data_IF_748149456104
#
_entry.id   IF_748149456104
#
_cell.length_a   1.000
_cell.length_b   1.000
_cell.length_c   1.000
_cell.angle_alpha   90.00
_cell.angle_beta   90.00
_cell.angle_gamma   90.00
#
_symmetry.space_group_name_H-M   'P 1'
#
loop_
_entity.id
_entity.type
_entity.pdbx_description
1 polymer ?
#
# COMPACT_ATOMS: atom_id res chain seq x y z
N UNK A 1 -24.15 -19.41 12.29
CA UNK A 1 -23.19 -20.07 11.46
C UNK A 1 -23.79 -19.75 9.97
N UNK A 2 -24.68 -19.83 9.81
CA UNK A 2 -25.54 -19.56 7.97
C UNK A 2 -25.24 -17.97 7.82
N UNK A 3 -25.48 -17.53 8.58
CA UNK A 3 -25.85 -15.43 8.47
C UNK A 3 -23.96 -15.37 8.34
N UNK A 4 -23.24 -15.70 8.71
CA UNK A 4 -21.73 -15.48 8.73
C UNK A 4 -21.18 -16.41 7.33
N UNK A 5 -22.00 -17.10 6.99
CA UNK A 5 -21.48 -17.67 5.63
C UNK A 5 -21.85 -16.99 4.72
N UNK A 6 -23.14 -16.70 4.35
CA UNK A 6 -23.61 -16.03 3.35
C UNK A 6 -22.78 -14.12 3.35
N UNK A 7 -22.65 -13.31 4.99
CA UNK A 7 -21.24 -12.68 4.61
C UNK A 7 -20.56 -12.92 4.19
N UNK A 8 -19.85 -13.59 4.22
CA UNK A 8 -18.33 -13.68 3.74
C UNK A 8 -18.66 -14.19 2.03
N UNK A 9 -19.57 -14.96 1.51
CA UNK A 9 -19.84 -14.66 -0.22
C UNK A 9 -19.89 -13.25 -0.44
N UNK A 10 -20.79 -12.82 0.03
CA UNK A 10 -21.19 -11.78 -0.45
C UNK A 10 -19.71 -10.81 -0.14
N UNK A 11 -19.04 -10.59 0.49
CA UNK A 11 -18.00 -9.86 0.92
C UNK A 11 -16.96 -10.24 -0.47
N UNK A 12 -16.96 -11.39 -0.24
CA UNK A 12 -15.91 -12.09 -0.87
C UNK A 12 -16.09 -11.20 -2.71
N UNK A 13 -17.36 -11.55 -2.98
CA UNK A 13 -17.82 -10.98 -4.35
C UNK A 13 -17.78 -9.27 -4.60
N UNK A 14 -17.86 -8.93 -3.31
CA UNK A 14 -18.20 -7.48 -3.57
C UNK A 14 -16.70 -6.86 -3.49
N UNK A 15 -16.03 -7.41 -2.90
CA UNK A 15 -14.41 -6.86 -2.62
C UNK A 15 -13.43 -7.30 -4.17
N UNK A 16 -14.13 -8.88 -4.91
CA UNK A 16 -13.56 -8.95 -6.00
C UNK A 16 -14.02 -8.08 -6.97
N UNK A 17 -15.28 -7.94 -7.48
CA UNK A 17 -15.53 -6.63 -8.14
C UNK A 17 -14.93 -5.38 -8.19
N UNK A 18 -15.15 -5.05 -6.53
CA UNK A 18 -14.40 -3.62 -6.05
C UNK A 18 -13.28 -3.48 -6.87
N UNK A 19 -12.28 -4.14 -6.44
CA UNK A 19 -10.91 -4.31 -6.50
C UNK A 19 -10.55 -4.23 -8.32
N UNK A 20 -11.21 -4.81 -9.18
CA UNK A 20 -11.14 -4.77 -10.54
C UNK A 20 -11.54 -3.46 -11.46
N UNK A 21 -12.47 -2.45 -10.49
CA UNK A 21 -12.66 -1.69 -10.91
C UNK A 21 -12.15 -0.24 -10.39
N UNK A 22 -11.34 -0.19 -9.42
CA UNK A 22 -11.01 0.56 -8.30
C UNK A 22 -9.37 0.91 -8.19
N UNK A 23 -8.60 -0.02 -9.14
CA UNK A 23 -7.26 0.49 -9.18
C UNK A 23 -6.91 1.32 -9.81
N UNK A 24 -7.48 2.23 -10.90
CA UNK A 24 -6.86 3.67 -11.18
C UNK A 24 -7.44 4.55 -10.11
N UNK A 25 -8.82 4.44 -9.56
CA UNK A 25 -9.04 5.52 -7.97
C UNK A 25 -8.08 5.65 -7.20
N UNK A 26 -7.88 4.04 -6.82
CA UNK A 26 -6.84 4.40 -5.22
C UNK A 26 -5.42 4.66 -5.80
N UNK A 27 -4.83 4.42 -7.12
CA UNK A 27 -3.70 5.45 -7.72
C UNK A 27 -3.93 6.82 -7.59
N UNK A 28 -5.10 7.47 -8.01
CA UNK A 28 -5.43 8.81 -7.87
C UNK A 28 -5.31 9.27 -6.55
N UNK A 29 -5.72 8.48 -5.67
CA UNK A 29 -6.46 9.03 -4.59
C UNK A 29 -4.72 9.24 -3.26
N UNK A 30 -3.81 8.16 -3.93
CA UNK A 30 -2.76 7.73 -3.05
C UNK A 30 -2.02 8.83 -3.88
N UNK A 31 -2.10 9.50 -4.86
CA UNK A 31 -1.20 10.93 -5.94
C UNK A 31 -2.10 11.76 -5.31
N UNK A 32 -2.95 12.00 -4.59
CA UNK A 32 -3.37 13.08 -4.05
C UNK A 32 -3.42 13.68 -2.67
N UNK A 33 -3.28 12.15 -1.81
CA UNK A 33 -2.92 12.29 -0.87
C UNK A 33 -1.45 12.78 -0.50
N UNK A 34 -0.53 11.72 -1.42
CA UNK A 34 0.59 12.18 -1.17
C UNK A 34 1.26 13.80 -1.44
N UNK A 35 0.40 14.23 -2.84
CA UNK A 35 0.66 15.60 -3.83
C UNK A 35 0.49 16.57 -2.12
N UNK A 36 -0.80 16.69 -1.63
CA UNK A 36 -1.48 17.49 -0.87
C UNK A 36 -0.88 17.56 0.33
N UNK A 37 -1.03 16.64 1.30
CA UNK A 37 -0.53 15.91 2.62
C UNK A 37 0.64 15.84 3.27
N UNK A 38 1.18 14.63 2.66
CA UNK A 38 2.45 13.79 2.61
C UNK A 38 3.62 14.97 3.46
N UNK A 39 3.85 15.82 4.71
CA UNK A 39 4.79 16.41 4.75
C UNK A 39 4.59 17.99 4.78
N UNK A 40 2.96 18.18 4.84
CA UNK A 40 2.70 19.30 4.79
C UNK A 40 1.72 19.68 6.08
N UNK A 41 2.14 20.72 6.49
CA UNK A 41 1.29 21.21 7.85
C UNK A 41 1.28 20.46 9.24
N UNK A 42 1.81 19.65 9.88
CA UNK A 42 2.24 18.20 10.24
C UNK A 42 1.59 18.67 11.82
N UNK A 43 0.99 19.97 12.01
CA UNK A 43 0.57 20.10 12.96
C UNK A 43 -0.70 19.49 13.60
N UNK A 44 -1.36 19.23 11.94
CA UNK A 44 -2.71 18.74 11.51
C UNK A 44 -2.74 17.47 11.97
N UNK A 45 -3.35 16.34 12.28
CA UNK A 45 -3.26 15.26 12.75
C UNK A 45 -3.09 14.33 11.87
N UNK A 46 -4.46 14.81 10.40
CA UNK A 46 -4.35 14.21 9.31
C UNK A 46 -3.29 13.55 8.95
N UNK A 47 -2.52 14.76 8.40
CA UNK A 47 -1.08 15.02 7.37
C UNK A 47 0.02 14.51 8.11
N UNK A 48 -0.19 14.31 9.29
CA UNK A 48 0.91 13.41 10.17
C UNK A 48 0.48 11.87 10.06
N UNK A 49 -0.50 11.37 10.34
CA UNK A 49 -1.03 10.41 9.92
C UNK A 49 -0.68 10.11 8.54
N UNK A 50 -0.84 10.70 7.66
CA UNK A 50 -0.51 10.41 6.23
C UNK A 50 1.02 10.64 6.27
N UNK A 51 1.37 11.20 6.71
CA UNK A 51 2.97 11.40 6.55
C UNK A 51 3.59 9.90 6.87
N UNK A 52 3.55 9.37 8.31
CA UNK A 52 3.98 8.59 8.81
C UNK A 52 3.40 7.23 8.18
N UNK A 53 2.07 6.89 7.81
CA UNK A 53 1.52 5.99 6.82
C UNK A 53 2.44 5.98 5.48
N UNK A 54 2.62 7.04 5.21
CA UNK A 54 3.93 6.82 3.67
C UNK A 54 4.73 6.60 3.74
N UNK A 55 5.94 7.20 4.92
CA UNK A 55 6.53 6.81 5.15
C UNK A 55 6.86 5.15 5.94
N UNK A 56 5.91 4.44 6.42
CA UNK A 56 5.76 3.39 7.15
C UNK A 56 5.72 2.59 5.34
N UNK A 57 4.79 2.69 4.74
CA UNK A 57 4.84 2.27 3.27
C UNK A 57 6.01 1.84 2.34
N UNK A 58 6.81 2.85 2.38
CA UNK A 58 7.95 2.87 1.84
C UNK A 58 8.84 2.34 1.97
N UNK A 59 9.50 2.55 3.54
CA UNK A 59 10.43 1.48 4.27
C UNK A 59 10.00 0.15 3.90
N UNK A 60 9.07 -0.61 4.73
CA UNK A 60 8.47 -1.50 4.23
C UNK A 60 8.45 -2.38 2.88
N UNK A 61 7.89 -1.18 1.92
CA UNK A 61 7.74 -2.10 0.51
C UNK A 61 8.55 -1.78 -0.47
N UNK A 62 9.72 -1.08 -0.06
CA UNK A 62 10.71 -0.65 -0.51
C UNK A 62 10.55 0.07 -1.77
N UNK A 63 9.97 1.24 -1.34
CA UNK A 63 9.07 1.97 -2.76
C UNK A 63 9.59 3.48 -2.77
N UNK A 64 9.27 4.33 -3.60
CA UNK A 64 8.95 5.96 -3.59
C UNK A 64 7.93 6.04 -4.13
N UNK A 65 7.44 7.32 -4.29
CA UNK A 65 6.33 7.91 -4.57
C UNK A 65 5.10 6.71 -5.01
N UNK A 66 3.95 7.12 -5.75
CA UNK A 66 2.87 6.11 -5.95
C UNK A 66 2.87 5.05 -7.04
N UNK A 67 3.46 5.48 -8.40
CA UNK A 67 3.06 4.66 -9.47
C UNK A 67 4.40 4.67 -10.33
N UNK A 68 4.86 3.22 -11.33
CA UNK A 68 5.47 3.30 -12.10
C UNK A 68 7.13 2.91 -11.78
N UNK A 69 8.17 3.28 -12.77
CA UNK A 69 9.83 2.44 -12.53
C UNK A 69 10.47 4.10 -12.10
N UNK A 70 11.55 3.65 -12.48
CA UNK A 70 13.02 4.81 -12.73
C UNK A 70 12.03 6.13 -13.79
N UNK A 71 11.72 5.45 -14.83
CA UNK A 71 11.26 6.56 -16.02
C UNK A 71 9.72 7.78 -15.90
N UNK A 72 8.93 6.84 -14.68
CA UNK A 72 7.94 7.44 -14.35
C UNK A 72 7.74 8.63 -13.63
N UNK A 73 7.24 10.05 -13.55
CA UNK A 73 6.84 11.00 -13.04
C UNK A 73 5.71 10.80 -11.76
N UNK A 74 5.20 9.56 -11.46
CA UNK A 74 4.62 9.64 -10.99
C UNK A 74 4.94 8.20 -9.36
N UNK A 75 6.35 8.00 -9.73
CA UNK A 75 7.21 7.10 -8.58
C UNK A 75 8.11 8.03 -7.95
N UNK A 76 9.17 8.05 -7.49
CA UNK A 76 9.96 8.98 -6.66
C UNK A 76 9.81 10.77 -7.30
N UNK A 77 9.84 10.74 -8.30
CA UNK A 77 10.51 12.09 -8.89
C UNK A 77 8.95 12.66 -8.72
N UNK A 78 7.70 12.21 -7.88
CA UNK A 78 6.47 13.37 -7.75
C UNK A 78 6.84 14.35 -6.56
N UNK A 79 7.54 13.11 -6.23
CA UNK A 79 8.19 14.35 -5.08
C UNK A 79 8.63 15.55 -5.49
N UNK A 80 9.93 15.79 -5.95
CA UNK A 80 9.67 16.91 -6.83
C UNK A 80 9.17 17.86 -7.49
N UNK A 81 8.55 16.88 -8.40
CA UNK A 81 7.66 17.81 -9.31
C UNK A 81 6.07 18.39 -8.90
N UNK A 82 5.66 17.62 -8.17
CA UNK A 82 4.05 17.89 -8.00
C UNK A 82 4.25 18.37 -6.49
N UNK A 83 4.76 17.58 -5.63
CA UNK A 83 3.64 17.69 -3.87
C UNK A 83 4.34 19.01 -3.49
N UNK A 84 3.47 19.75 -2.43
CA UNK A 84 3.70 20.39 -1.49
C UNK A 84 4.60 20.69 -0.87
N UNK A 85 5.23 19.23 0.29
CA UNK A 85 6.17 18.94 0.52
C UNK A 85 7.07 19.37 -0.09
N UNK A 86 7.83 19.25 -1.17
CA UNK A 86 8.89 19.53 -1.74
C UNK A 86 8.79 21.42 -1.99
N UNK A 87 7.76 21.87 -2.11
CA UNK A 87 7.51 23.47 -2.57
C UNK A 87 7.57 24.14 -1.57
N UNK A 88 6.78 23.79 -0.22
CA UNK A 88 6.76 24.48 1.07
C UNK A 88 8.21 24.33 1.90
N UNK A 89 8.87 23.44 0.85
CA UNK A 89 10.32 23.25 1.48
C UNK A 89 11.22 24.58 2.41
N UNK A 90 11.99 24.22 3.36
CA UNK A 90 12.92 25.52 3.21
C UNK A 90 14.34 25.16 2.09
N UNK A 91 15.48 26.32 2.00
CA UNK A 91 16.44 26.66 1.19
C UNK A 91 17.46 25.20 0.93
N UNK A 92 17.39 24.08 2.06
CA UNK A 92 17.97 22.91 1.97
C UNK A 92 17.23 21.73 1.29
N UNK A 93 16.67 21.47 0.03
CA UNK A 93 15.55 20.70 -0.23
C UNK A 93 16.17 19.51 -0.15
N UNK A 94 15.89 18.42 0.31
CA UNK A 94 16.12 16.85 -0.32
C UNK A 94 15.03 16.92 -1.49
N UNK A 95 15.18 16.08 -2.36
CA UNK A 95 14.49 16.22 -3.64
C UNK A 95 12.89 14.72 -3.29
N UNK A 96 13.65 13.73 -2.39
CA UNK A 96 12.60 12.86 -1.73
C UNK A 96 13.10 12.80 -0.15
N UNK A 97 11.95 12.55 -0.14
CA UNK A 97 12.09 11.78 2.06
C UNK A 97 12.87 10.45 2.20
N UNK A 98 13.56 10.68 3.45
CA UNK A 98 13.92 9.60 3.87
C UNK A 98 13.78 8.22 3.54
N UNK A 99 12.40 7.99 3.89
CA UNK A 99 11.66 7.05 3.79
C UNK A 99 11.47 6.16 2.46
N UNK A 100 12.45 7.13 1.32
CA UNK A 100 12.44 6.87 -0.07
C UNK A 100 14.09 5.87 0.00
N UNK A 101 15.00 6.08 0.71
CA UNK A 101 15.81 5.19 0.79
C UNK A 101 16.25 3.94 1.71
N UNK A 102 17.37 3.55 0.95
CA UNK A 102 17.39 2.01 1.19
C UNK A 102 18.23 2.37 2.90
N UNK A 103 17.84 1.25 3.62
CA UNK A 103 18.06 1.40 4.89
C UNK A 103 19.87 1.40 5.42
N UNK A 104 20.52 0.46 4.26
CA UNK A 104 21.57 0.20 3.81
C UNK A 104 22.63 1.59 3.71
N UNK A 105 22.07 2.98 2.90
CA UNK A 105 22.36 3.38 1.99
C UNK A 105 23.03 4.73 2.21
N UNK A 106 23.25 5.49 2.02
CA UNK A 106 23.78 7.01 2.32
C UNK A 106 22.72 7.53 2.25
N UNK A 107 22.30 8.26 2.88
CA UNK A 107 20.43 9.22 3.05
C UNK A 107 21.25 10.64 2.10
N UNK A 108 22.36 10.92 2.56
CA UNK A 108 22.71 12.53 1.98
C UNK A 108 22.32 11.86 0.30
N UNK A 109 23.23 11.43 -0.31
CA UNK A 109 23.44 10.68 -1.25
C UNK A 109 22.24 10.57 -2.24
N UNK A 110 21.28 9.71 -1.16
CA UNK A 110 19.96 8.99 -2.11
C UNK A 110 19.04 10.42 -1.89
N UNK A 111 18.67 11.14 -0.84
CA UNK A 111 18.06 12.69 -1.10
C UNK A 111 18.34 13.79 -1.86
N UNK A 112 19.53 13.62 -2.56
CA UNK A 112 20.53 14.43 -3.29
C UNK A 112 20.75 15.53 -2.60
N UNK A 113 20.92 15.81 -1.34
CA UNK A 113 21.20 17.14 -0.63
C UNK A 113 22.95 17.46 -1.05
N UNK A 114 23.23 16.80 -1.78
CA UNK A 114 25.37 17.04 -1.86
C UNK A 114 25.12 16.85 -2.84
N UNK A 115 24.27 17.51 -4.16
CA UNK A 115 24.51 17.31 -5.54
C UNK A 115 24.94 16.61 -6.31
N UNK A 116 24.30 15.12 -6.20
CA UNK A 116 25.11 14.02 -6.51
C UNK A 116 24.43 14.23 -8.41
N UNK A 117 25.02 13.75 -9.24
CA UNK A 117 24.59 13.69 -10.94
C UNK A 117 23.79 12.50 -10.46
N UNK A 118 22.61 12.62 -11.55
CA UNK A 118 21.52 11.09 -11.36
C UNK A 118 20.63 11.71 -10.57
N UNK A 119 19.17 10.62 -10.35
CA UNK A 119 18.19 10.67 -9.52
C UNK A 119 18.98 10.71 -8.27
N UNK A 120 17.90 11.41 -7.27
CA UNK A 120 16.48 12.15 -7.32
C UNK A 120 16.89 13.87 -8.57
N UNK A 121 18.21 14.03 -8.82
CA UNK A 121 18.45 15.30 -8.98
C UNK A 121 18.03 15.52 -10.47
N UNK A 122 18.34 14.83 -11.51
CA UNK A 122 18.04 14.10 -12.93
C UNK A 122 16.67 13.69 -12.66
N UNK A 123 15.39 14.83 -13.49
CA UNK A 123 13.85 13.84 -13.72
C UNK A 123 14.25 12.69 -14.74
N UNK A 124 12.89 12.24 -14.90
CA UNK A 124 12.50 11.36 -16.09
C UNK A 124 12.11 11.56 -17.09
N UNK A 125 12.91 11.70 -18.21
CA UNK A 125 13.67 9.72 -18.45
C UNK A 125 14.85 9.84 -18.18
N UNK A 126 15.33 8.86 -17.04
CA UNK A 126 17.02 8.83 -16.73
C UNK A 126 17.48 8.37 -17.64
N UNK A 127 18.73 9.20 -18.27
CA UNK A 127 19.68 9.40 -19.05
C UNK A 127 20.85 8.88 -18.38
N UNK A 128 20.97 8.88 -17.53
CA UNK A 128 21.98 8.96 -16.91
C UNK A 128 22.41 7.75 -15.50
N UNK A 129 23.54 8.21 -14.37
CA UNK A 129 23.79 7.52 -13.45
C UNK A 129 22.34 6.83 -12.85
N UNK A 130 22.22 5.98 -12.31
CA UNK A 130 20.84 5.37 -11.30
C UNK A 130 21.63 5.50 -9.86
N UNK A 131 20.60 6.24 -9.15
CA UNK A 131 20.93 6.35 -7.51
C UNK A 131 20.87 4.99 -7.06
N UNK A 132 22.09 3.92 -6.44
CA UNK A 132 21.47 3.18 -6.00
C UNK A 132 20.85 2.88 -4.38
N UNK A 133 20.88 3.79 -3.97
CA UNK A 133 20.43 3.88 -2.35
C UNK A 133 19.22 4.90 -2.53
N UNK A 134 18.44 4.80 -3.90
CA UNK A 134 17.05 5.65 -4.23
C UNK A 134 16.15 4.49 -4.28
N UNK A 135 14.99 4.24 -3.84
CA UNK A 135 14.15 2.88 -4.50
C UNK A 135 13.64 4.02 -5.65
N UNK A 136 12.96 3.48 -6.48
CA UNK A 136 12.93 3.93 -7.91
C UNK A 136 10.99 3.26 -8.46
N UNK A 137 10.68 2.26 -7.78
CA UNK A 137 9.50 1.99 -7.97
C UNK A 137 8.46 2.64 -7.02
N UNK A 138 7.26 2.54 -7.92
CA UNK A 138 5.98 3.01 -7.05
C UNK A 138 5.38 2.22 -6.56
N UNK A 139 5.03 2.70 -5.16
CA UNK A 139 4.60 1.79 -4.19
C UNK A 139 3.38 1.62 -4.09
N UNK A 140 2.22 1.41 -5.00
CA UNK A 140 0.99 0.97 -5.40
C UNK A 140 1.27 0.17 -6.24
N UNK A 141 2.65 -0.53 -6.86
CA UNK A 141 2.75 -1.44 -7.87
C UNK A 141 3.62 -2.39 -6.79
N UNK A 142 4.44 -1.82 -6.00
CA UNK A 142 5.02 -3.21 -4.97
C UNK A 142 3.69 -3.38 -4.02
N UNK A 143 3.01 -2.74 -3.35
CA UNK A 143 1.71 -2.62 -2.59
C UNK A 143 0.64 -4.24 -3.85
N UNK A 144 0.67 -3.99 -4.59
CA UNK A 144 -0.02 -5.08 -5.93
C UNK A 144 0.71 -6.67 -5.74
N UNK A 145 2.22 -6.22 -6.10
CA UNK A 145 3.35 -7.29 -6.17
C UNK A 145 3.41 -8.07 -4.60
N UNK A 146 3.43 -7.40 -3.94
CA UNK A 146 3.03 -8.15 -2.44
C UNK A 146 1.92 -8.89 -2.49
N UNK A 147 0.94 -8.42 -2.51
CA UNK A 147 -0.53 -9.50 -2.26
C UNK A 147 -0.17 -9.94 -3.27
N UNK A 148 0.07 -9.83 -4.79
CA UNK A 148 -0.22 -10.98 -5.43
C UNK A 148 1.18 -12.23 -4.87
N UNK A 149 1.95 -12.01 -3.95
CA UNK A 149 2.91 -12.78 -3.88
C UNK A 149 2.19 -13.97 -2.59
N UNK A 150 1.15 -13.19 -1.96
CA UNK A 150 0.91 -13.83 -0.76
C UNK A 150 -0.66 -14.40 -0.87
N UNK A 151 -1.16 -14.05 -2.21
CA UNK A 151 -2.66 -14.52 -2.74
C UNK A 151 -2.59 -16.28 -2.32
N UNK A 152 -1.98 -16.62 -2.86
CA UNK A 152 -2.18 -18.24 -2.03
C UNK A 152 -2.51 -18.50 -0.10
N UNK A 153 -1.61 -17.59 0.44
CA UNK A 153 -1.35 -17.84 1.70
C UNK A 153 -3.06 -17.25 1.97
N UNK A 154 -3.42 -15.98 1.66
CA UNK A 154 -4.96 -15.46 1.90
C UNK A 154 -5.70 -16.38 1.50
N UNK A 155 -5.48 -16.75 0.13
CA UNK A 155 -6.81 -17.74 -0.45
C UNK A 155 -6.98 -19.20 0.27
N UNK A 156 -5.88 -19.72 0.99
CA UNK A 156 -5.61 -21.15 1.94
C UNK A 156 -6.82 -20.70 3.20
N UNK A 157 -6.20 -19.69 3.82
CA UNK A 157 -6.24 -19.30 4.85
C UNK A 157 -8.50 -19.10 4.97
N UNK A 158 -9.00 -18.53 3.81
CA UNK A 158 -10.15 -18.45 3.50
C UNK A 158 -11.11 -19.32 3.18
N UNK A 159 -10.22 -20.54 2.34
CA UNK A 159 -10.96 -21.55 2.36
C UNK A 159 -10.76 -22.33 3.44
N UNK A 160 -10.06 -22.39 4.75
CA UNK A 160 -9.93 -23.49 5.48
C UNK A 160 -10.95 -22.51 6.79
N UNK A 161 -11.10 -21.30 6.89
CA UNK A 161 -12.15 -20.57 7.41
C UNK A 161 -13.77 -21.36 6.83
N UNK A 162 -14.01 -21.32 5.66
CA UNK A 162 -14.75 -21.78 5.15
C UNK A 162 -15.52 -23.54 5.59
N UNK A 163 -14.60 -24.17 5.38
CA UNK A 163 -14.49 -25.39 5.84
C UNK A 163 -14.88 -25.66 7.42
N UNK A 164 -14.41 -24.85 8.04
CA UNK A 164 -14.82 -24.77 9.62
C UNK A 164 -15.61 -24.50 9.93
N UNK A 165 -16.55 -23.80 9.25
CA UNK A 165 -17.97 -22.62 9.21
C UNK A 165 -19.28 -24.25 8.94
N UNK A 166 -18.62 -24.70 7.62
CA UNK A 166 -19.23 -25.56 7.26
C UNK A 166 -19.74 -27.37 8.18
N UNK A 167 -18.44 -27.43 8.79
CA UNK A 167 -18.88 -28.37 10.05
C UNK A 167 -19.30 -28.27 11.27
N UNK A 168 -19.26 -26.42 11.53
CA UNK A 168 -20.19 -25.55 12.53
C UNK A 168 -21.68 -25.99 12.35
N UNK A 169 -21.77 -26.12 10.72
CA UNK A 169 -23.74 -26.28 10.27
C UNK A 169 -24.14 -27.61 10.71
N UNK A 170 -23.17 -28.25 10.14
CA UNK A 170 -23.52 -29.91 10.26
C UNK A 170 -23.70 -30.15 12.09
N UNK A 171 -22.89 -29.79 12.72
CA UNK A 171 -23.01 -30.58 13.94
C UNK A 171 -24.48 -29.56 14.50
N UNK A 172 -24.80 -28.14 14.15
CA UNK A 172 -25.74 -27.74 14.73
C UNK A 172 -27.11 -28.33 14.54
N UNK A 173 -26.84 -28.61 13.08
CA UNK A 173 -28.07 -28.85 12.64
C UNK A 173 -28.60 -31.02 13.69
N UNK A 174 -27.21 -31.64 13.64
CA UNK A 174 -27.48 -32.95 14.16
C UNK A 174 -27.66 -32.60 15.62
N UNK A 175 -26.98 -31.83 16.63
CA UNK A 175 -27.40 -31.29 18.03
C UNK A 175 -29.04 -31.03 17.64
N UNK A 176 -29.62 -30.35 16.72
CA UNK A 176 -30.96 -29.75 16.95
C UNK A 176 -32.09 -30.49 16.78
N UNK A 177 -31.70 -31.66 15.79
CA UNK A 177 -32.32 -33.34 15.82
C UNK A 177 -32.43 -33.57 16.92
N UNK A 178 -30.98 -34.23 17.61
CA UNK A 178 -30.95 -34.88 18.58
C UNK A 178 -31.88 -34.34 19.91
N UNK A 179 -31.89 -32.83 20.21
CA UNK A 179 -32.96 -32.55 21.09
C UNK A 179 -34.08 -32.42 20.67
N UNK A 180 -34.38 -32.39 19.62
CA UNK A 180 -36.43 -32.10 19.37
C UNK A 180 -36.86 -33.65 19.32
N UNK A 181 -36.09 -34.73 19.18
CA UNK A 181 -36.34 -36.13 19.40
C UNK A 181 -36.66 -36.69 20.70
N UNK A 182 -35.78 -35.86 21.74
CA UNK A 182 -35.98 -36.04 23.32
C UNK A 182 -37.02 -35.10 23.78
N UNK A 183 -37.42 -33.93 23.24
CA UNK A 183 -38.62 -33.44 23.45
C UNK A 183 -40.04 -33.80 22.75
N UNK A 184 -39.79 -34.72 22.19
CA UNK A 184 -40.95 -35.42 21.71
C UNK A 184 -41.58 -36.76 22.80
N UNK A 185 -41.02 -36.71 23.80
CA UNK A 185 -40.93 -37.80 24.63
C UNK A 185 -41.67 -37.45 26.01
#
# INVERSE_FOLDING_TARGET
MAIILVILLVTAILLFVFVGQMSGKIQNSMKTALINKYGVNLDHSENRMVTEVWDLMQKNLECCGVHGGINSTDSWAIYKTNSQWFKKGNNRKAYVPDSCCRHDGDIIACTGLNGTEGTPIDGPPVSGNVNPHLYHKGCYDELVNYVQGHVLMIGGIAVASIVVILFGLIFSMSLYRSIREVDSY
#
